data_IF_611969472656
#
_entry.id   IF_611969472656
#
_cell.length_a   1.000
_cell.length_b   1.000
_cell.length_c   1.000
_cell.angle_alpha   90.00
_cell.angle_beta   90.00
_cell.angle_gamma   90.00
#
_symmetry.space_group_name_H-M   'P 1'
#
loop_
_entity.id
_entity.type
_entity.pdbx_description
1 polymer ?
#
# COMPACT_ATOMS: atom_id res chain seq x y z
N UNK A 1 -60.32 -16.16 -17.25
CA UNK A 1 -60.54 -16.35 -18.42
C UNK A 1 -59.58 -15.50 -19.35
N UNK A 2 -58.40 -15.14 -18.92
CA UNK A 2 -57.65 -14.25 -19.58
C UNK A 2 -56.23 -15.14 -20.06
N UNK A 3 -56.01 -15.98 -18.95
CA UNK A 3 -54.77 -16.49 -19.13
C UNK A 3 -55.06 -17.85 -19.98
N UNK A 4 -55.92 -18.50 -20.23
CA UNK A 4 -55.94 -19.48 -20.72
C UNK A 4 -55.87 -19.18 -22.65
N UNK A 5 -56.26 -18.12 -23.12
CA UNK A 5 -56.00 -17.34 -25.14
C UNK A 5 -54.73 -17.39 -24.88
N UNK A 6 -53.65 -17.36 -24.48
CA UNK A 6 -52.03 -17.50 -24.87
C UNK A 6 -51.48 -18.30 -24.91
N UNK A 7 -51.77 -19.47 -24.80
CA UNK A 7 -51.23 -20.93 -24.63
C UNK A 7 -51.77 -21.96 -26.09
N UNK A 8 -52.65 -21.32 -26.57
CA UNK A 8 -53.10 -21.94 -27.99
C UNK A 8 -52.89 -20.90 -29.15
N UNK A 9 -51.31 -20.62 -29.52
CA UNK A 9 -50.97 -20.23 -30.66
C UNK A 9 -49.09 -20.06 -31.06
N UNK A 10 -48.91 -20.98 -31.35
CA UNK A 10 -47.17 -20.85 -32.08
C UNK A 10 -46.72 -21.98 -31.95
N UNK A 11 -46.98 -23.12 -33.11
CA UNK A 11 -45.96 -24.36 -33.19
C UNK A 11 -44.92 -23.54 -33.80
N UNK A 12 -44.07 -24.31 -34.12
CA UNK A 12 -42.72 -24.31 -35.14
C UNK A 12 -42.02 -22.76 -35.27
N UNK A 13 -40.49 -23.43 -34.27
CA UNK A 13 -39.48 -22.83 -34.55
C UNK A 13 -38.36 -22.97 -33.45
N UNK A 14 -38.31 -24.16 -33.01
CA UNK A 14 -36.81 -24.40 -32.44
C UNK A 14 -36.66 -25.80 -32.43
N UNK A 15 -36.06 -26.28 -33.50
CA UNK A 15 -35.38 -27.54 -33.58
C UNK A 15 -34.14 -27.69 -33.70
N UNK A 16 -33.56 -26.82 -33.88
CA UNK A 16 -32.17 -27.02 -34.58
C UNK A 16 -30.80 -26.30 -33.46
N UNK A 17 -31.18 -24.95 -32.99
CA UNK A 17 -30.88 -24.13 -31.96
C UNK A 17 -29.97 -25.19 -30.86
N UNK A 18 -30.98 -25.39 -30.17
CA UNK A 18 -30.51 -25.97 -28.91
C UNK A 18 -29.56 -27.07 -28.29
N UNK A 19 -29.40 -28.04 -30.17
CA UNK A 19 -28.68 -28.93 -29.88
C UNK A 19 -27.73 -28.79 -29.70
N UNK A 20 -27.37 -27.77 -31.08
CA UNK A 20 -25.71 -26.91 -30.86
C UNK A 20 -25.27 -26.04 -30.13
N UNK A 21 -25.96 -25.93 -28.95
CA UNK A 21 -25.59 -25.24 -28.07
C UNK A 21 -25.60 -26.49 -26.93
N UNK A 22 -26.11 -27.60 -26.49
CA UNK A 22 -25.67 -28.54 -25.91
C UNK A 22 -24.16 -29.41 -26.14
N UNK A 23 -24.03 -29.35 -27.48
CA UNK A 23 -22.89 -29.92 -27.71
C UNK A 23 -21.92 -29.11 -28.05
N UNK A 24 -21.62 -27.37 -28.14
CA UNK A 24 -20.69 -26.57 -27.72
C UNK A 24 -20.54 -26.66 -26.36
N UNK A 25 -21.79 -26.56 -24.94
CA UNK A 25 -21.23 -26.75 -23.94
C UNK A 25 -20.54 -28.00 -23.45
N UNK A 26 -20.81 -29.32 -23.93
CA UNK A 26 -20.14 -30.61 -23.60
C UNK A 26 -18.49 -30.38 -24.45
N UNK A 27 -18.90 -29.52 -25.49
CA UNK A 27 -17.18 -29.69 -25.93
C UNK A 27 -16.18 -28.51 -24.88
N UNK A 28 -16.67 -27.70 -24.51
CA UNK A 28 -16.30 -26.50 -23.36
C UNK A 28 -16.30 -27.26 -21.78
N UNK A 29 -16.53 -28.23 -21.56
CA UNK A 29 -16.90 -28.87 -20.19
C UNK A 29 -15.60 -30.00 -20.54
N UNK A 30 -15.73 -30.58 -21.22
CA UNK A 30 -14.63 -31.65 -21.78
C UNK A 30 -13.18 -31.11 -21.98
N UNK A 31 -12.96 -30.00 -22.23
CA UNK A 31 -11.79 -29.23 -22.59
C UNK A 31 -11.21 -28.53 -21.19
N UNK A 32 -12.03 -27.96 -20.51
CA UNK A 32 -11.61 -27.94 -19.15
C UNK A 32 -11.42 -29.12 -18.06
N UNK A 33 -12.29 -29.82 -18.07
CA UNK A 33 -11.42 -31.36 -17.62
C UNK A 33 -10.37 -31.74 -17.85
N UNK A 34 -10.19 -31.43 -19.21
CA UNK A 34 -8.67 -31.96 -19.65
C UNK A 34 -7.72 -31.17 -19.34
N UNK A 35 -7.93 -30.17 -19.57
CA UNK A 35 -6.57 -29.22 -18.89
C UNK A 35 -6.54 -29.09 -17.16
N UNK A 36 -7.68 -29.39 -16.31
CA UNK A 36 -7.53 -29.32 -14.81
C UNK A 36 -6.45 -30.59 -14.72
N UNK A 37 -7.29 -31.80 -15.15
CA UNK A 37 -6.11 -32.74 -15.29
C UNK A 37 -4.89 -32.78 -15.37
N UNK A 38 -4.21 -31.82 -16.54
CA UNK A 38 -3.24 -32.04 -17.03
C UNK A 38 -1.95 -31.52 -16.80
N UNK A 39 -2.77 -30.01 -15.27
CA UNK A 39 -2.36 -29.27 -14.33
C UNK A 39 -1.77 -30.01 -13.39
N UNK A 40 -2.66 -31.02 -12.59
CA UNK A 40 -2.50 -31.81 -11.58
C UNK A 40 -1.05 -32.65 -11.78
N UNK A 41 -0.85 -33.12 -12.71
CA UNK A 41 0.11 -34.01 -12.90
C UNK A 41 1.59 -33.71 -13.11
N UNK A 42 1.95 -32.48 -13.19
CA UNK A 42 3.26 -31.95 -14.13
C UNK A 42 4.12 -30.67 -12.92
N UNK A 43 3.18 -30.25 -11.95
CA UNK A 43 3.59 -29.66 -10.88
C UNK A 43 4.90 -30.45 -10.16
N UNK A 44 5.87 -29.53 -10.07
CA UNK A 44 7.08 -30.46 -8.89
C UNK A 44 6.17 -30.59 -7.79
N UNK A 45 6.13 -31.23 -7.18
CA UNK A 45 5.75 -31.58 -5.61
C UNK A 45 7.01 -31.11 -5.00
N UNK A 46 6.93 -29.86 -4.49
CA UNK A 46 7.58 -28.91 -3.63
C UNK A 46 8.05 -29.69 -2.37
N UNK A 47 9.11 -30.14 -1.77
CA UNK A 47 9.15 -30.83 -0.59
C UNK A 47 8.43 -30.34 0.50
N UNK A 48 7.56 -31.40 1.10
CA UNK A 48 6.59 -31.12 2.20
C UNK A 48 7.50 -30.93 3.59
N UNK A 49 8.77 -30.38 3.55
CA UNK A 49 9.69 -29.77 4.12
C UNK A 49 9.27 -28.10 4.81
N UNK A 50 8.65 -27.57 3.64
CA UNK A 50 7.73 -26.25 3.63
C UNK A 50 6.74 -26.16 4.29
N UNK A 51 6.28 -27.14 4.81
CA UNK A 51 5.42 -27.31 5.71
C UNK A 51 5.05 -26.10 6.85
N UNK A 52 4.54 -25.06 6.44
CA UNK A 52 4.35 -23.70 7.60
C UNK A 52 4.78 -24.00 9.06
N UNK A 53 5.80 -23.13 8.99
CA UNK A 53 6.70 -22.83 10.28
C UNK A 53 5.61 -22.23 10.69
N UNK A 54 5.01 -23.00 11.99
CA UNK A 54 4.12 -22.18 13.07
C UNK A 54 4.45 -20.58 12.71
N UNK A 55 3.24 -20.26 12.44
CA UNK A 55 2.64 -18.62 12.12
C UNK A 55 2.92 -18.26 14.30
N UNK A 56 3.88 -17.85 14.33
CA UNK A 56 4.48 -17.21 16.04
C UNK A 56 3.40 -16.11 15.74
N UNK A 57 2.31 -16.06 16.54
CA UNK A 57 1.30 -15.23 16.67
C UNK A 57 2.40 -13.64 16.98
N UNK A 58 2.13 -12.94 15.76
CA UNK A 58 3.27 -11.19 15.94
C UNK A 58 2.63 -10.54 17.16
N UNK A 59 3.35 -10.97 18.30
CA UNK A 59 3.05 -9.72 19.27
C UNK A 59 3.22 -8.15 18.89
N UNK A 60 2.09 -7.77 18.97
CA UNK A 60 2.26 -6.10 18.92
C UNK A 60 2.66 -5.20 20.17
N UNK A 61 4.08 -4.94 19.96
CA UNK A 61 4.48 -4.24 20.46
C UNK A 61 4.32 -2.73 20.20
N UNK A 62 3.76 -2.17 21.54
CA UNK A 62 3.11 -0.51 20.97
C UNK A 62 4.27 0.20 21.20
N UNK A 63 4.56 1.34 20.40
CA UNK A 63 5.58 2.24 20.58
C UNK A 63 4.53 3.45 20.88
N UNK A 64 4.15 3.81 22.24
CA UNK A 64 3.64 4.58 23.42
C UNK A 64 3.46 6.26 22.92
N UNK A 65 5.01 6.57 22.42
CA UNK A 65 5.62 7.95 21.80
C UNK A 65 4.46 8.46 20.74
N UNK A 66 4.06 7.05 20.12
CA UNK A 66 3.47 7.74 18.29
C UNK A 66 2.31 7.16 19.12
N UNK A 67 1.38 6.83 19.89
CA UNK A 67 -0.30 6.28 20.46
C UNK A 67 -0.36 7.80 20.96
N UNK A 68 0.36 8.20 21.68
CA UNK A 68 0.23 10.02 22.41
C UNK A 68 0.09 10.68 21.32
N UNK A 69 1.03 10.58 20.73
CA UNK A 69 1.26 11.87 19.49
C UNK A 69 -0.29 11.74 18.64
N UNK A 70 -0.26 10.50 18.07
CA UNK A 70 -1.69 10.75 17.28
C UNK A 70 -3.09 10.57 18.24
N UNK A 71 -3.00 10.71 19.75
CA UNK A 71 -4.06 11.14 20.16
C UNK A 71 -4.07 12.41 20.41
N UNK A 72 -2.84 12.94 20.68
CA UNK A 72 -2.98 14.47 20.51
C UNK A 72 -3.40 15.01 19.33
N UNK A 73 -2.88 14.62 18.36
CA UNK A 73 -3.07 15.31 16.79
C UNK A 73 -5.11 15.31 16.65
N UNK A 74 -5.26 13.64 17.06
CA UNK A 74 -6.66 14.01 16.47
C UNK A 74 -7.93 14.57 17.36
N UNK A 75 -6.85 14.83 18.58
CA UNK A 75 -7.84 15.74 19.78
C UNK A 75 -7.89 16.73 19.25
N UNK A 76 -6.80 17.71 19.22
CA UNK A 76 -6.27 18.84 18.47
C UNK A 76 -7.15 19.55 16.97
N UNK A 77 -7.44 18.44 16.12
CA UNK A 77 -7.93 18.69 15.26
C UNK A 77 -9.52 18.49 15.27
N UNK A 78 -9.95 17.90 16.20
CA UNK A 78 -11.31 17.67 16.29
C UNK A 78 -11.84 19.13 17.11
N UNK A 79 -10.51 19.58 17.91
CA UNK A 79 -10.71 21.37 18.60
C UNK A 79 -10.72 22.31 17.43
N UNK A 80 -10.15 21.93 16.63
CA UNK A 80 -9.78 23.03 15.31
C UNK A 80 -11.03 22.92 14.46
N UNK A 81 -11.65 21.72 14.40
CA UNK A 81 -12.86 21.59 13.83
C UNK A 81 -14.30 22.16 14.43
N UNK A 82 -14.38 22.09 15.84
CA UNK A 82 -15.16 23.39 16.39
C UNK A 82 -14.77 24.35 16.35
N UNK A 83 -13.26 25.15 16.19
CA UNK A 83 -13.07 26.64 15.67
C UNK A 83 -13.18 26.63 14.88
N UNK A 84 -13.24 26.21 13.46
CA UNK A 84 -14.12 26.79 12.16
C UNK A 84 -15.45 26.59 12.10
N UNK A 85 -16.10 26.43 12.90
CA UNK A 85 -17.63 26.57 12.98
C UNK A 85 -18.07 28.14 14.17
N UNK A 86 -16.98 28.02 14.99
CA UNK A 86 -17.27 29.03 15.81
C UNK A 86 -16.17 30.22 15.79
N UNK A 87 -15.05 30.24 16.22
CA UNK A 87 -14.81 31.61 15.94
C UNK A 87 -13.24 32.00 14.67
N UNK A 88 -13.05 30.85 13.58
CA UNK A 88 -12.08 30.89 12.71
C UNK A 88 -12.77 32.09 11.67
N UNK A 89 -11.67 32.43 11.40
CA UNK A 89 -11.94 33.92 10.67
C UNK A 89 -11.51 33.26 9.09
N UNK A 90 -12.59 33.48 8.01
CA UNK A 90 -12.54 32.77 6.70
C UNK A 90 -10.91 32.56 5.93
N UNK A 91 -10.28 33.55 6.56
CA UNK A 91 -8.67 33.40 5.38
C UNK A 91 -8.04 32.28 6.53
N UNK A 92 -8.34 31.89 7.87
CA UNK A 92 -7.47 31.25 8.61
C UNK A 92 -8.16 29.66 7.86
N UNK A 93 -9.38 29.31 7.70
CA UNK A 93 -9.87 28.45 7.42
C UNK A 93 -9.76 28.15 5.59
N UNK A 94 -9.57 29.20 4.89
CA UNK A 94 -9.01 28.91 3.65
C UNK A 94 -7.45 28.80 3.51
N UNK A 95 -6.94 29.06 4.97
CA UNK A 95 -5.15 28.87 4.89
C UNK A 95 -5.20 27.47 5.00
N UNK A 96 -5.72 26.31 6.12
CA UNK A 96 -5.89 25.36 6.10
C UNK A 96 -6.03 24.52 5.08
N UNK A 97 -7.80 24.45 4.92
CA UNK A 97 -7.49 23.66 3.10
C UNK A 97 -6.50 23.98 2.09
N UNK A 98 -6.09 24.91 1.70
CA UNK A 98 -5.04 25.38 0.93
C UNK A 98 -3.91 24.42 1.48
N UNK A 99 -3.42 24.39 2.61
CA UNK A 99 -2.26 23.67 3.47
C UNK A 99 -2.50 22.51 2.95
N UNK A 100 -3.79 21.54 3.27
CA UNK A 100 -3.88 20.03 3.52
C UNK A 100 -3.68 19.71 1.87
N UNK A 101 -4.79 20.69 0.50
CA UNK A 101 -4.69 20.34 -0.17
C UNK A 101 -3.36 20.14 -0.69
N UNK A 102 -2.10 21.60 -0.93
CA UNK A 102 -0.99 21.48 -1.22
C UNK A 102 -0.41 19.92 -0.51
N UNK A 103 -0.21 19.62 1.01
CA UNK A 103 0.42 18.43 1.17
C UNK A 103 -0.46 17.35 0.68
N UNK A 104 -1.83 16.91 0.52
CA UNK A 104 -2.08 16.07 -0.08
C UNK A 104 -1.62 15.61 -1.74
N UNK A 105 -1.66 16.78 -2.10
CA UNK A 105 -0.62 16.71 -3.83
C UNK A 105 0.54 16.25 -3.74
N UNK A 106 1.46 16.66 -2.90
CA UNK A 106 2.93 16.21 -2.33
C UNK A 106 2.75 14.92 -2.40
N UNK A 107 2.00 14.19 -1.53
CA UNK A 107 2.09 12.40 -1.79
C UNK A 107 1.72 11.90 -3.13
N UNK A 108 0.52 12.60 -3.31
CA UNK A 108 -0.25 12.09 -4.46
C UNK A 108 0.25 11.65 -6.29
N UNK A 109 0.86 13.47 -6.09
CA UNK A 109 1.00 13.49 -7.28
C UNK A 109 3.02 13.15 -6.95
N UNK A 110 3.52 13.85 -6.10
CA UNK A 110 5.00 13.69 -5.81
C UNK A 110 5.03 12.27 -5.08
N UNK A 111 4.97 11.91 -4.18
CA UNK A 111 5.54 10.07 -3.26
C UNK A 111 5.24 9.25 -3.94
N UNK A 112 4.23 9.11 -4.39
CA UNK A 112 3.06 8.27 -5.20
C UNK A 112 3.17 8.00 -6.59
N UNK A 113 3.11 9.08 -7.35
CA UNK A 113 3.39 8.63 -8.56
C UNK A 113 4.03 9.10 -9.35
N UNK A 114 4.73 10.35 -9.26
CA UNK A 114 6.22 10.12 -9.10
C UNK A 114 7.39 9.30 -9.01
N UNK A 115 7.52 9.50 -7.62
CA UNK A 115 8.84 8.65 -7.06
C UNK A 115 8.83 7.22 -6.86
N UNK A 116 7.29 6.75 -6.34
CA UNK A 116 6.98 5.33 -5.89
C UNK A 116 6.94 4.66 -7.25
N UNK A 117 5.89 5.32 -8.07
CA UNK A 117 5.21 4.50 -9.24
C UNK A 117 6.21 4.49 -10.63
N UNK A 118 6.58 5.78 -10.80
CA UNK A 118 7.69 6.13 -12.46
C UNK A 118 6.70 6.61 -13.03
N UNK A 119 5.16 6.97 -12.61
CA UNK A 119 4.10 6.92 -13.67
C UNK A 119 4.99 8.24 -14.54
N UNK A 120 5.84 9.40 -14.18
CA UNK A 120 5.83 10.23 -14.91
C UNK A 120 7.61 10.62 -14.61
N UNK A 121 8.18 11.71 -16.03
CA UNK A 121 9.34 12.20 -15.33
C UNK A 121 9.06 13.62 -14.70
N UNK A 122 9.61 14.04 -13.83
CA UNK A 122 9.73 15.74 -13.62
C UNK A 122 11.07 16.21 -13.58
N UNK A 123 11.14 17.52 -14.34
CA UNK A 123 12.32 18.57 -13.99
C UNK A 123 12.66 18.51 -13.01
N UNK A 124 14.08 19.07 -12.59
CA UNK A 124 14.35 19.43 -10.89
C UNK A 124 13.49 20.89 -10.65
N UNK A 125 13.01 21.97 -10.91
CA UNK A 125 12.08 22.51 -10.42
C UNK A 125 10.67 21.82 -9.93
N UNK A 126 9.84 20.85 -10.82
CA UNK A 126 8.77 19.98 -10.35
C UNK A 126 9.23 19.51 -9.29
N UNK A 127 10.45 18.54 -8.84
CA UNK A 127 10.85 17.74 -8.16
C UNK A 127 11.22 18.49 -6.55
N UNK A 128 11.63 19.53 -6.70
CA UNK A 128 11.41 20.38 -5.83
C UNK A 128 10.69 21.19 -5.21
N UNK A 129 9.18 21.58 -5.75
CA UNK A 129 8.35 21.70 -5.38
C UNK A 129 7.22 20.62 -4.86
N UNK A 130 7.38 19.43 -5.49
CA UNK A 130 6.89 17.89 -4.97
C UNK A 130 7.33 17.21 -3.66
N UNK A 131 8.54 17.91 -3.58
CA UNK A 131 9.55 17.47 -2.79
C UNK A 131 8.88 18.68 -1.40
N UNK A 132 8.93 19.80 -0.82
CA UNK A 132 8.48 20.34 -0.36
C UNK A 132 7.03 20.47 -0.26
N UNK A 133 5.94 20.27 -0.80
CA UNK A 133 4.93 19.72 -1.07
C UNK A 133 4.26 18.75 0.27
N UNK A 134 5.40 17.56 -0.09
CA UNK A 134 5.63 15.95 0.57
C UNK A 134 5.87 16.17 2.14
N UNK A 135 6.93 17.44 2.09
CA UNK A 135 6.99 18.08 3.11
C UNK A 135 6.10 18.13 4.51
N UNK A 136 4.93 19.12 3.79
CA UNK A 136 3.68 19.35 4.69
C UNK A 136 2.88 18.45 4.75
N UNK A 137 2.99 17.54 3.80
CA UNK A 137 2.12 16.34 4.42
C UNK A 137 2.72 15.63 5.45
N UNK A 138 3.83 15.60 6.09
CA UNK A 138 4.29 15.58 7.25
C UNK A 138 4.08 13.35 7.73
N UNK A 139 4.15 12.44 6.67
CA UNK A 139 3.86 11.66 6.37
C UNK A 139 5.38 10.64 6.07
N UNK A 140 6.41 10.78 6.92
CA UNK A 140 8.14 10.50 6.72
C UNK A 140 8.45 11.17 5.48
N UNK A 141 9.68 11.05 5.53
CA UNK A 141 10.50 11.34 4.76
C UNK A 141 10.70 10.67 2.89
N UNK A 142 10.64 11.39 1.77
CA UNK A 142 10.28 10.21 0.35
C UNK A 142 10.91 9.01 0.67
N UNK A 143 11.90 9.34 0.82
CA UNK A 143 12.75 7.48 0.85
C UNK A 143 11.98 6.88 1.52
N UNK A 144 11.44 6.93 3.26
CA UNK A 144 10.36 5.58 3.81
C UNK A 144 9.41 5.72 3.30
N UNK A 145 8.78 6.78 2.77
CA UNK A 145 7.14 6.42 2.37
C UNK A 145 7.30 5.44 1.29
N UNK A 146 8.41 5.79 0.33
CA UNK A 146 8.37 4.93 -1.31
C UNK A 146 8.75 3.69 -0.89
N UNK A 147 9.37 3.65 -0.10
CA UNK A 147 10.06 2.23 -0.04
C UNK A 147 9.26 1.45 1.14
N UNK A 148 8.14 1.53 2.04
CA UNK A 148 6.71 0.92 2.39
C UNK A 148 6.17 1.19 1.43
N UNK A 149 5.52 1.95 0.39
CA UNK A 149 4.30 1.94 -0.37
C UNK A 149 4.90 0.67 -1.78
N UNK A 150 6.05 0.79 -1.90
CA UNK A 150 6.42 -0.19 -2.88
C UNK A 150 6.71 -1.84 -2.04
N UNK A 151 7.18 -2.14 -1.01
CA UNK A 151 7.06 -3.13 -0.09
C UNK A 151 5.33 -3.54 -0.02
N UNK A 152 4.46 -2.57 0.36
CA UNK A 152 3.52 -3.11 0.43
C UNK A 152 2.96 -3.61 -1.16
N UNK A 153 2.76 -2.55 -2.54
CA UNK A 153 2.26 -3.30 -3.53
C UNK A 153 3.06 -4.94 -3.39
N UNK A 154 4.46 -5.08 -3.30
CA UNK A 154 4.72 -6.13 -4.40
C UNK A 154 4.28 -7.37 -2.74
N UNK A 155 4.11 -6.98 -1.69
CA UNK A 155 4.14 -8.20 -0.77
C UNK A 155 2.27 -7.98 0.15
N UNK A 156 1.39 -7.39 -0.97
CA UNK A 156 -0.11 -6.63 -0.17
C UNK A 156 -0.32 -8.59 0.44
N UNK A 157 -1.32 -8.20 1.71
CA UNK A 157 -2.09 -8.83 2.81
C UNK A 157 -0.91 -9.99 3.13
N UNK A 158 0.29 -9.84 3.27
CA UNK A 158 1.10 -10.70 3.84
C UNK A 158 2.00 -10.39 4.79
N UNK A 159 2.55 -10.60 6.05
CA UNK A 159 3.66 -10.16 7.23
C UNK A 159 4.82 -9.35 6.57
N UNK A 160 4.81 -8.94 5.85
CA UNK A 160 6.00 -8.02 4.53
C UNK A 160 4.82 -7.34 4.44
N UNK A 161 3.59 -6.73 4.57
CA UNK A 161 2.78 -5.75 4.35
C UNK A 161 3.25 -4.72 5.32
N UNK A 162 3.25 -3.68 5.73
CA UNK A 162 3.74 -2.73 6.64
C UNK A 162 2.38 -2.22 7.55
N UNK A 163 1.38 -2.39 6.19
CA UNK A 163 -0.23 -2.34 6.76
C UNK A 163 -1.26 -3.50 6.24
N UNK A 164 -0.78 -4.50 5.99
CA UNK A 164 -1.42 -5.28 5.99
C UNK A 164 -2.80 -5.09 6.78
N UNK A 165 -4.10 -5.73 5.51
CA UNK A 165 -5.38 -5.86 5.56
C UNK A 165 -5.96 -6.60 6.51
N UNK A 166 -5.33 -7.82 6.36
CA UNK A 166 -6.13 -8.95 6.88
C UNK A 166 -5.68 -9.55 8.68
N UNK A 167 -4.91 -7.95 8.78
CA UNK A 167 -4.75 -7.77 10.63
C UNK A 167 -6.03 -6.89 11.33
N UNK A 168 -7.32 -6.79 10.09
CA UNK A 168 -8.33 -5.73 10.51
C UNK A 168 -8.01 -4.52 10.59
N UNK A 169 -9.01 -3.85 10.22
CA UNK A 169 -9.57 -2.35 9.63
C UNK A 169 -8.75 -1.07 10.53
N UNK A 170 -8.63 -1.25 11.77
CA UNK A 170 -7.56 -0.20 12.76
C UNK A 170 -6.10 -0.50 12.19
N UNK A 171 -5.52 -1.68 12.60
CA UNK A 171 -4.45 -2.25 12.05
C UNK A 171 -4.01 -1.17 10.86
N UNK A 172 -4.22 -1.74 10.06
CA UNK A 172 -4.31 -0.70 8.17
C UNK A 172 -4.93 0.30 8.24
N UNK A 173 -5.39 1.44 8.83
CA UNK A 173 -5.85 2.42 8.94
C UNK A 173 -4.73 2.91 9.95
N UNK A 174 -4.41 2.83 11.10
CA UNK A 174 -3.54 4.04 11.98
C UNK A 174 -3.05 2.70 12.51
N UNK A 175 -2.97 1.64 13.31
CA UNK A 175 -2.63 0.95 13.91
C UNK A 175 -1.25 0.27 13.55
N UNK A 176 -0.89 0.22 12.07
CA UNK A 176 0.49 0.26 12.11
C UNK A 176 0.98 0.92 12.35
N UNK A 177 1.10 2.11 12.31
CA UNK A 177 1.64 3.73 12.87
C UNK A 177 1.92 3.71 14.55
N UNK A 178 1.45 2.89 15.32
CA UNK A 178 1.53 2.82 16.74
C UNK A 178 2.21 1.64 17.04
N UNK A 179 2.56 0.41 16.38
CA UNK A 179 3.40 -0.64 16.79
C UNK A 179 4.72 -0.71 16.42
N UNK A 180 5.36 -1.26 16.33
CA UNK A 180 6.74 -1.74 15.61
C UNK A 180 6.17 -2.58 14.85
N UNK A 181 7.19 -2.54 13.68
CA UNK A 181 6.94 -2.97 12.06
C UNK A 181 7.35 -4.55 12.16
N UNK A 182 6.58 -5.57 11.56
CA UNK A 182 6.90 -7.14 11.57
C UNK A 182 7.75 -6.97 11.08
N UNK A 183 8.96 -7.97 11.47
CA UNK A 183 10.26 -8.33 10.95
C UNK A 183 10.30 -8.62 9.01
N UNK A 184 9.24 -9.08 8.93
CA UNK A 184 9.11 -9.63 8.01
C UNK A 184 9.24 -8.18 6.48
N UNK A 185 9.16 -6.87 6.95
CA UNK A 185 8.53 -6.07 6.57
C UNK A 185 10.19 -5.12 6.64
N UNK A 186 10.64 -5.16 7.65
CA UNK A 186 11.99 -4.79 7.48
C UNK A 186 13.05 -6.02 6.81
N UNK A 187 13.02 -6.77 6.94
CA UNK A 187 13.66 -8.09 5.49
C UNK A 187 13.37 -7.64 4.12
N UNK A 188 12.09 -7.73 3.91
CA UNK A 188 11.73 -7.55 2.35
C UNK A 188 11.64 -6.00 2.16
N UNK A 189 12.02 -4.97 2.89
CA UNK A 189 12.29 -3.47 2.53
C UNK A 189 13.38 -3.57 1.98
N UNK A 190 14.47 -4.76 2.18
CA UNK A 190 16.00 -4.48 1.96
C UNK A 190 15.96 -4.67 0.41
N UNK A 191 14.78 -5.59 -0.46
CA UNK A 191 14.81 -6.21 -1.46
C UNK A 191 14.09 -5.71 -2.09
N UNK A 192 13.44 -4.08 -2.10
CA UNK A 192 13.25 -3.62 -3.09
C UNK A 192 14.14 -2.77 -3.65
N UNK A 193 13.79 -2.43 -4.90
CA UNK A 193 14.95 -1.73 -5.70
C UNK A 193 14.78 -0.20 -5.05
N UNK A 194 15.98 0.81 -4.94
CA UNK A 194 15.75 2.28 -4.57
C UNK A 194 17.17 2.89 -5.19
N UNK A 195 17.76 2.31 -5.92
CA UNK A 195 18.84 3.34 -6.48
C UNK A 195 18.01 4.41 -7.16
N UNK A 196 17.25 4.30 -7.79
CA UNK A 196 16.91 5.74 -8.69
C UNK A 196 16.40 6.43 -7.51
N UNK A 197 16.05 6.22 -5.99
CA UNK A 197 15.74 7.60 -5.42
C UNK A 197 16.91 7.74 -4.46
N UNK A 198 18.33 6.91 -4.62
CA UNK A 198 19.53 7.47 -3.95
C UNK A 198 20.23 8.00 -4.87
N UNK A 199 20.06 8.31 -6.25
CA UNK A 199 20.48 8.76 -7.23
C UNK A 199 19.87 10.29 -7.49
N UNK A 200 18.63 10.19 -7.18
CA UNK A 200 17.54 11.49 -6.56
C UNK A 200 18.05 12.67 -5.35
N UNK A 201 18.86 13.82 -6.22
CA UNK A 201 19.16 14.57 -4.98
C UNK A 201 18.25 15.66 -4.26
N UNK A 202 17.41 15.40 -4.86
CA UNK A 202 15.98 15.96 -3.94
C UNK A 202 15.55 15.55 -2.32
N UNK A 203 14.61 13.97 -2.75
CA UNK A 203 15.18 12.76 -1.91
C UNK A 203 16.18 12.76 -0.79
N UNK A 204 17.10 12.52 -1.23
CA UNK A 204 18.67 12.26 -0.60
C UNK A 204 18.61 13.94 0.26
N UNK A 205 18.44 14.81 0.04
CA UNK A 205 18.97 16.35 0.84
C UNK A 205 17.44 15.81 1.92
N UNK A 206 16.26 15.73 0.96
CA UNK A 206 14.70 16.08 2.25
C UNK A 206 15.24 14.61 3.14
N UNK A 207 16.08 12.89 2.82
CA UNK A 207 16.30 12.09 3.81
C UNK A 207 16.62 13.02 4.91
N UNK A 208 18.12 13.17 4.06
CA UNK A 208 19.13 13.92 5.11
C UNK A 208 18.92 14.61 6.35
N UNK A 209 17.68 15.71 6.14
CA UNK A 209 17.28 16.96 7.04
C UNK A 209 16.08 15.94 8.13
N UNK A 210 15.02 14.97 7.32
CA UNK A 210 14.49 14.23 8.18
C UNK A 210 14.95 13.81 9.29
N UNK A 211 16.14 12.62 8.84
CA UNK A 211 17.08 11.71 9.54
C UNK A 211 17.96 12.49 10.81
N UNK A 212 18.29 13.81 10.38
CA UNK A 212 18.62 14.54 11.47
C UNK A 212 17.69 14.94 12.47
N UNK A 213 16.24 15.71 11.87
CA UNK A 213 14.92 16.05 13.08
C UNK A 213 14.81 14.81 13.75
N UNK A 214 14.94 13.71 12.89
CA UNK A 214 14.69 12.13 13.55
C UNK A 214 15.27 12.01 14.87
N UNK A 215 16.82 12.54 15.15
CA UNK A 215 17.20 11.84 16.20
C UNK A 215 17.20 13.09 17.00
N UNK A 216 16.50 14.64 17.52
CA UNK A 216 15.83 14.78 17.61
C UNK A 216 14.95 14.27 18.88
N UNK A 217 14.72 14.56 20.23
CA UNK A 217 13.77 14.22 20.67
C UNK A 217 12.40 14.20 20.07
N UNK A 218 12.17 15.84 19.83
CA UNK A 218 10.83 16.56 19.20
C UNK A 218 10.54 15.29 18.07
N UNK A 219 11.20 14.97 17.23
CA UNK A 219 10.39 14.07 15.96
C UNK A 219 9.62 12.93 16.31
N UNK A 220 8.35 12.63 16.81
CA UNK A 220 7.59 11.72 17.40
C UNK A 220 7.13 10.45 15.75
N UNK A 221 7.74 10.70 14.69
CA UNK A 221 7.11 9.97 13.63
C UNK A 221 8.86 9.50 13.23
N UNK A 222 9.37 8.76 13.83
CA UNK A 222 10.13 7.40 13.12
C UNK A 222 9.81 5.87 13.81
N UNK A 223 8.80 5.66 13.10
CA UNK A 223 8.97 4.02 13.50
C UNK A 223 9.73 2.76 13.18
N UNK A 224 10.71 3.39 12.79
CA UNK A 224 11.97 3.08 12.27
C UNK A 224 13.07 3.90 12.08
N UNK A 225 14.04 3.79 13.55
CA UNK A 225 15.87 4.23 13.34
C UNK A 225 15.93 3.25 12.49
N UNK A 226 15.67 3.15 11.30
CA UNK A 226 16.69 1.40 10.82
C UNK A 226 17.73 2.26 9.82
N UNK A 227 18.47 2.93 10.99
CA UNK A 227 19.99 2.58 10.40
C UNK A 227 19.69 1.00 10.15
N UNK A 228 19.71 0.90 8.74
CA UNK A 228 20.15 -0.12 7.73
C UNK A 228 22.06 -0.77 8.46
N UNK A 229 22.46 -1.44 8.84
CA UNK A 229 23.65 -1.63 9.64
C UNK A 229 24.26 -1.82 8.18
N UNK A 230 25.18 -0.87 7.75
CA UNK A 230 26.39 -0.85 6.12
C UNK A 230 26.61 -2.43 6.10
N UNK A 231 26.60 -3.48 6.77
CA UNK A 231 26.44 -4.54 6.36
C UNK A 231 25.64 -5.11 5.94
N UNK A 232 24.36 -4.90 5.69
CA UNK A 232 23.27 -5.17 5.55
C UNK A 232 22.95 -4.71 3.62
N UNK A 233 24.01 -3.85 3.11
CA UNK A 233 24.09 -3.59 2.27
C UNK A 233 25.32 -4.54 1.30
N UNK A 234 26.02 -4.88 2.07
CA UNK A 234 26.70 -5.57 1.28
C UNK A 234 25.83 -7.10 1.14
N UNK A 235 25.37 -7.74 2.15
CA UNK A 235 24.58 -8.99 1.26
C UNK A 235 24.23 -8.84 0.11
N UNK A 236 23.35 -8.02 0.27
CA UNK A 236 22.32 -7.49 -1.10
C UNK A 236 23.15 -7.54 -1.97
N UNK A 237 24.60 -7.09 -2.38
CA UNK A 237 25.78 -7.11 -3.61
C UNK A 237 26.05 -8.33 -3.70
N UNK A 238 26.03 -9.42 -2.47
CA UNK A 238 26.82 -10.85 -2.94
C UNK A 238 25.43 -11.64 -3.46
N UNK A 239 24.56 -11.48 -3.33
CA UNK A 239 23.28 -11.76 -3.90
C UNK A 239 23.26 -11.64 -5.30
N UNK A 240 24.08 -10.79 -5.76
CA UNK A 240 23.67 -10.58 -6.65
C UNK A 240 24.73 -10.44 -7.55
N UNK A 241 25.68 -11.36 -7.37
CA UNK A 241 27.33 -11.94 -7.90
C UNK A 241 26.77 -13.21 -8.14
#
# INVERSE_FOLDING_TARGET
>A
QILYLLKVMAPTLMGTSTLFLDEATRAAENTKSAYTQHEIKTQPQLPKSLKHKEQNQYKWEIVWKNAIFFIYLHYAALYGLYLIFTEARFYSTLFIVLYAFVGGHGITMGAHRLWAHKTYKANLPLRIILGFCQTLAFQNHIYEWVRDHRVHHKFTDTDADPHNSRRGFFFSHMGWLIVKKHRDVRERGCVVEMSDLEQDGVVMFQKKIGERKSKSFLWPISQDMIVIPAETKLLSRLSRS
#
